data_IF_166808926717
#
_entry.id   IF_166808926717
#
_cell.length_a   1.000
_cell.length_b   1.000
_cell.length_c   1.000
_cell.angle_alpha   90.00
_cell.angle_beta   90.00
_cell.angle_gamma   90.00
#
_symmetry.space_group_name_H-M   'P 1'
#
loop_
_entity.id
_entity.type
_entity.pdbx_description
1 polymer ?
#
# COMPACT_ATOMS: atom_id res chain seq x y z
N UNK A 1 -42.38 42.39 31.19
CA UNK A 1 -40.99 42.82 31.50
C UNK A 1 -41.42 44.22 31.49
N UNK A 2 -40.40 44.99 32.60
CA UNK A 2 -40.61 46.43 32.18
C UNK A 2 -40.56 47.10 30.99
N UNK A 3 -41.05 48.32 31.13
CA UNK A 3 -40.68 49.26 29.44
C UNK A 3 -38.73 49.57 29.40
N UNK A 4 -38.55 49.57 31.31
CA UNK A 4 -36.87 49.69 31.22
C UNK A 4 -36.02 48.13 30.15
N UNK A 5 -36.53 46.89 30.61
CA UNK A 5 -35.93 45.87 30.29
C UNK A 5 -36.09 45.94 29.03
N UNK A 6 -37.44 46.11 27.82
CA UNK A 6 -37.54 46.29 26.65
C UNK A 6 -36.79 46.97 26.40
N UNK A 7 -36.57 47.99 26.07
CA UNK A 7 -35.82 49.52 26.02
C UNK A 7 -33.98 48.96 26.07
N UNK A 8 -33.40 48.32 27.59
CA UNK A 8 -32.27 47.62 27.49
C UNK A 8 -31.83 46.89 26.36
N UNK A 9 -32.94 45.82 25.97
CA UNK A 9 -32.88 44.50 25.11
C UNK A 9 -32.70 45.10 23.44
N UNK A 10 -34.09 46.46 23.33
CA UNK A 10 -33.32 46.72 22.21
C UNK A 10 -32.47 47.33 21.67
N UNK A 11 -31.83 47.91 22.69
CA UNK A 11 -30.57 49.19 22.81
C UNK A 11 -29.20 48.36 22.27
N UNK A 12 -28.97 46.74 23.43
CA UNK A 12 -28.48 46.13 23.08
C UNK A 12 -28.07 45.16 21.97
N UNK A 13 -29.67 44.91 21.47
CA UNK A 13 -29.71 43.99 19.98
C UNK A 13 -29.61 45.62 18.88
N UNK A 14 -29.37 46.79 18.88
CA UNK A 14 -28.84 47.38 17.93
C UNK A 14 -27.24 47.63 18.38
N UNK A 15 -26.39 47.57 19.50
CA UNK A 15 -25.39 47.29 19.34
C UNK A 15 -24.76 46.52 19.15
N UNK A 16 -25.23 45.00 19.44
CA UNK A 16 -24.91 43.54 18.87
C UNK A 16 -25.08 43.86 17.00
N UNK A 17 -26.05 44.37 16.33
CA UNK A 17 -25.83 44.66 15.30
C UNK A 17 -24.82 45.58 14.64
N UNK A 18 -24.75 46.72 15.30
CA UNK A 18 -23.72 47.12 14.77
C UNK A 18 -22.08 46.60 15.20
N UNK A 19 -21.61 45.99 16.54
CA UNK A 19 -20.62 45.10 16.11
C UNK A 19 -20.73 43.84 15.47
N UNK A 20 -21.62 43.25 14.73
CA UNK A 20 -21.66 42.48 13.56
C UNK A 20 -20.99 43.09 12.41
N UNK A 21 -21.74 43.92 11.83
CA UNK A 21 -21.24 45.24 10.64
C UNK A 21 -19.70 45.50 10.81
N UNK A 22 -19.54 46.21 11.87
CA UNK A 22 -18.03 46.02 12.17
C UNK A 22 -17.15 45.46 11.94
N UNK A 23 -17.61 43.80 12.14
CA UNK A 23 -16.84 43.22 11.91
C UNK A 23 -16.63 42.08 10.60
N UNK A 24 -17.76 42.38 10.35
CA UNK A 24 -17.69 42.23 8.79
C UNK A 24 -16.62 42.95 7.85
N UNK A 25 -17.48 44.63 8.47
CA UNK A 25 -16.31 45.19 7.27
C UNK A 25 -15.32 45.12 7.53
N UNK A 26 -14.60 44.92 8.63
CA UNK A 26 -12.91 44.41 9.23
C UNK A 26 -12.47 43.40 8.25
N UNK A 27 -13.52 41.89 8.81
CA UNK A 27 -12.84 41.31 7.42
C UNK A 27 -12.74 41.21 6.06
N UNK A 28 -13.34 42.59 5.77
CA UNK A 28 -13.50 43.17 3.78
C UNK A 28 -12.45 43.71 3.61
N UNK A 29 -11.54 44.75 4.79
CA UNK A 29 -11.12 45.48 4.67
C UNK A 29 -9.70 45.34 5.41
N UNK A 30 -9.64 43.63 6.26
CA UNK A 30 -8.18 43.84 6.45
C UNK A 30 -7.37 42.64 5.59
N UNK A 31 -6.42 43.15 4.88
CA UNK A 31 -5.86 42.24 4.25
C UNK A 31 -5.28 40.76 4.89
N UNK A 32 -4.79 40.52 6.45
CA UNK A 32 -4.89 39.77 7.03
C UNK A 32 -6.14 38.92 6.92
N UNK A 33 -6.97 39.12 7.02
CA UNK A 33 -8.09 38.46 7.50
C UNK A 33 -8.90 37.78 6.21
N UNK A 34 -9.14 39.11 5.21
CA UNK A 34 -9.51 38.61 3.77
C UNK A 34 -8.35 37.31 3.39
N UNK A 35 -7.20 37.65 3.59
CA UNK A 35 -6.13 36.19 3.25
C UNK A 35 -6.26 35.13 3.60
N UNK A 36 -6.77 35.30 4.81
CA UNK A 36 -7.10 34.11 5.54
C UNK A 36 -8.48 33.28 5.40
N UNK A 37 -8.95 34.29 5.15
CA UNK A 37 -10.83 33.18 4.57
C UNK A 37 -10.43 33.03 3.20
N UNK A 38 -10.08 33.72 2.60
CA UNK A 38 -9.28 33.11 1.35
C UNK A 38 -8.71 31.93 1.38
N UNK A 39 -7.89 31.80 2.49
CA UNK A 39 -7.48 30.52 2.20
C UNK A 39 -8.02 29.23 2.49
N UNK A 40 -8.49 29.80 3.95
CA UNK A 40 -10.18 28.73 4.55
C UNK A 40 -10.88 28.39 3.21
N UNK A 41 -11.76 29.17 2.76
CA UNK A 41 -12.32 28.69 1.11
C UNK A 41 -11.95 27.46 0.19
N UNK A 42 -10.44 27.97 -0.04
CA UNK A 42 -9.65 27.21 -0.94
C UNK A 42 -9.68 25.70 -0.07
N UNK A 43 -9.06 25.89 1.08
CA UNK A 43 -8.85 24.59 1.46
C UNK A 43 -10.09 23.90 1.75
N UNK A 44 -11.26 24.53 1.84
CA UNK A 44 -12.59 24.08 2.04
C UNK A 44 -13.30 23.30 0.46
N UNK A 45 -12.59 23.89 -0.74
CA UNK A 45 -13.12 23.40 -1.78
C UNK A 45 -11.79 22.34 -2.29
N UNK A 46 -11.01 22.20 -1.98
CA UNK A 46 -9.73 21.14 -2.17
C UNK A 46 -10.17 19.76 -1.52
N UNK A 47 -10.41 20.22 -0.50
CA UNK A 47 -11.21 19.12 0.88
C UNK A 47 -12.75 18.42 -0.01
N UNK A 48 -13.35 19.10 -0.48
CA UNK A 48 -14.55 18.76 -1.29
C UNK A 48 -14.68 17.81 -2.46
N UNK A 49 -13.35 18.52 -3.30
CA UNK A 49 -12.99 17.81 -4.39
C UNK A 49 -11.85 16.19 -3.51
N UNK A 50 -11.42 16.45 -2.67
CA UNK A 50 -10.73 14.92 -2.76
C UNK A 50 -11.60 14.10 -2.20
N UNK A 51 -13.05 14.30 -1.12
CA UNK A 51 -13.96 14.01 -1.06
C UNK A 51 -14.47 13.18 -2.19
N UNK A 52 -14.98 14.02 -3.23
CA UNK A 52 -16.02 13.45 -4.04
C UNK A 52 -14.39 12.21 -5.22
N UNK A 53 -13.48 12.41 -5.17
CA UNK A 53 -12.20 11.77 -5.53
C UNK A 53 -12.24 10.34 -4.85
N UNK A 54 -13.01 10.51 -3.32
CA UNK A 54 -12.48 8.98 -2.56
C UNK A 54 -13.73 8.85 -3.01
N UNK A 55 -15.32 9.06 -3.22
CA UNK A 55 -16.24 8.68 -3.33
C UNK A 55 -16.52 7.79 -4.64
N UNK A 56 -15.46 8.34 -5.64
CA UNK A 56 -15.47 7.57 -7.03
C UNK A 56 -14.74 6.69 -7.00
N UNK A 57 -13.67 6.76 -6.61
CA UNK A 57 -12.72 5.38 -5.95
C UNK A 57 -13.50 3.93 -4.68
N UNK A 58 -14.39 4.08 -3.97
CA UNK A 58 -15.13 3.58 -3.21
C UNK A 58 -16.41 2.91 -4.42
N UNK A 59 -17.03 3.80 -5.10
CA UNK A 59 -17.86 3.30 -6.05
C UNK A 59 -17.19 2.22 -7.30
N UNK A 60 -15.99 2.23 -7.46
CA UNK A 60 -15.45 1.78 -8.19
C UNK A 60 -14.68 -0.12 -7.36
N UNK A 61 -14.37 0.48 -6.55
CA UNK A 61 -13.81 -0.99 -5.65
C UNK A 61 -15.60 -1.79 -5.49
N UNK A 62 -16.67 -1.21 -5.35
CA UNK A 62 -17.26 -1.83 -4.99
C UNK A 62 -18.15 -2.50 -6.11
N UNK A 63 -17.53 -1.99 -7.32
CA UNK A 63 -18.17 -2.68 -8.55
C UNK A 63 -17.18 -3.51 -9.05
N UNK A 64 -15.88 -3.55 -8.39
CA UNK A 64 -15.02 -4.75 -8.46
C UNK A 64 -15.16 -5.98 -7.90
N UNK A 65 -15.43 -5.65 -6.39
CA UNK A 65 -16.08 -6.51 -5.82
C UNK A 65 -17.24 -7.00 -6.04
N UNK A 66 -18.16 -6.68 -6.72
CA UNK A 66 -19.40 -7.59 -7.30
C UNK A 66 -19.30 -8.42 -8.53
N UNK A 67 -17.97 -7.84 -9.09
CA UNK A 67 -17.17 -8.83 -10.63
C UNK A 67 -16.30 -10.23 -10.06
N UNK A 68 -15.88 -9.32 -8.57
CA UNK A 68 -15.10 -10.25 -8.16
C UNK A 68 -16.04 -12.11 -7.45
N UNK A 69 -16.94 -11.55 -6.96
CA UNK A 69 -18.24 -12.41 -6.21
C UNK A 69 -19.09 -13.43 -7.30
N UNK A 70 -19.25 -12.54 -8.65
CA UNK A 70 -20.03 -13.37 -9.96
C UNK A 70 -18.71 -14.56 -10.42
N UNK A 71 -17.58 -14.28 -10.28
CA UNK A 71 -16.46 -14.97 -11.06
C UNK A 71 -16.03 -15.96 -10.39
N UNK A 72 -16.40 -15.74 -8.84
CA UNK A 72 -16.12 -16.78 -7.68
C UNK A 72 -17.27 -17.76 -8.08
N UNK A 73 -18.35 -17.35 -8.29
CA UNK A 73 -19.60 -17.73 -8.18
C UNK A 73 -19.71 -18.88 -9.33
N UNK A 74 -19.45 -18.09 -10.38
CA UNK A 74 -19.39 -18.88 -11.83
C UNK A 74 -18.16 -20.17 -12.11
N UNK A 75 -16.61 -20.00 -10.98
CA UNK A 75 -15.68 -21.02 -10.91
C UNK A 75 -15.85 -21.94 -10.21
N UNK A 76 -16.87 -21.56 -9.27
CA UNK A 76 -16.96 -22.64 -8.34
C UNK A 76 -18.21 -23.91 -8.63
N UNK A 77 -18.98 -23.32 -9.85
CA UNK A 77 -19.97 -24.13 -10.56
C UNK A 77 -19.09 -24.99 -11.66
N UNK A 78 -18.11 -24.42 -12.35
CA UNK A 78 -17.55 -24.84 -12.97
C UNK A 78 -16.75 -25.92 -12.50
N UNK A 79 -16.12 -26.02 -10.90
CA UNK A 79 -15.70 -26.81 -10.51
C UNK A 79 -16.12 -27.71 -10.13
N UNK A 80 -17.24 -28.00 -9.61
CA UNK A 80 -18.74 -28.67 -9.51
C UNK A 80 -18.77 -29.71 -10.61
N UNK A 81 -18.85 -29.12 -11.74
CA UNK A 81 -19.06 -29.72 -13.28
C UNK A 81 -18.25 -30.68 -13.21
N UNK A 82 -16.77 -30.31 -13.40
CA UNK A 82 -15.87 -30.83 -13.68
C UNK A 82 -15.72 -31.71 -12.72
N UNK A 83 -15.78 -32.03 -11.44
CA UNK A 83 -15.53 -32.92 -10.36
C UNK A 83 -16.54 -34.21 -11.16
N UNK A 84 -18.13 -33.51 -10.97
CA UNK A 84 -19.35 -34.60 -11.71
C UNK A 84 -18.55 -35.20 -12.67
N UNK A 85 -18.04 -34.92 -13.73
CA UNK A 85 -17.42 -35.59 -15.06
C UNK A 85 -16.47 -36.46 -14.81
N UNK A 86 -15.51 -36.05 -13.73
CA UNK A 86 -14.72 -36.83 -13.41
C UNK A 86 -14.79 -38.16 -12.97
N UNK A 87 -16.28 -37.59 -12.21
CA UNK A 87 -16.86 -39.29 -11.38
C UNK A 87 -17.55 -39.98 -12.24
N UNK A 88 -18.17 -39.54 -13.69
CA UNK A 88 -19.12 -40.06 -14.40
C UNK A 88 -18.28 -40.23 -15.74
N UNK A 89 -17.36 -40.87 -15.94
CA UNK A 89 -16.41 -41.46 -16.98
C UNK A 89 -17.10 -42.97 -17.38
N UNK A 90 -17.72 -42.69 -18.68
CA UNK A 90 -17.46 -43.58 -19.27
C UNK A 90 -16.57 -45.13 -19.19
N UNK A 91 -16.96 -46.13 -18.77
CA UNK A 91 -16.11 -47.23 -18.93
C UNK A 91 -15.02 -47.57 -19.98
N UNK A 92 -15.80 -47.29 -21.41
CA UNK A 92 -14.81 -47.15 -23.03
C UNK A 92 -13.67 -46.07 -22.82
N UNK A 93 -13.92 -44.92 -22.18
CA UNK A 93 -12.94 -43.69 -22.42
C UNK A 93 -11.70 -44.17 -21.39
N UNK A 94 -10.06 -43.23 -21.61
CA UNK A 94 -8.86 -43.47 -21.31
C UNK A 94 -8.98 -42.79 -19.89
N UNK A 95 -9.11 -43.73 -18.89
CA UNK A 95 -8.94 -43.14 -17.37
C UNK A 95 -8.24 -42.59 -17.35
N UNK A 96 -7.90 -41.22 -16.71
CA UNK A 96 -7.45 -39.73 -16.38
C UNK A 96 -5.88 -41.10 -15.71
N UNK A 97 -4.88 -40.49 -16.10
CA UNK A 97 -3.69 -41.24 -15.11
C UNK A 97 -3.64 -40.04 -14.75
N UNK A 98 -2.73 -40.63 -13.53
CA UNK A 98 -2.72 -39.82 -12.17
C UNK A 98 -1.64 -38.95 -12.47
N UNK A 99 -1.14 -37.39 -13.41
CA UNK A 99 -0.17 -37.38 -13.92
C UNK A 99 -0.92 -35.54 -13.61
N UNK A 100 -2.13 -35.37 -13.92
CA UNK A 100 -2.52 -34.49 -14.22
C UNK A 100 -3.51 -34.24 -12.57
N UNK A 101 -3.16 -34.39 -11.75
CA UNK A 101 -3.58 -34.12 -9.89
C UNK A 101 -3.11 -33.49 -9.61
N UNK A 102 -1.62 -33.65 -9.63
CA UNK A 102 -0.88 -32.92 -8.40
C UNK A 102 -0.81 -31.74 -7.50
N UNK A 103 -1.38 -31.03 -8.68
CA UNK A 103 -1.35 -28.87 -7.87
C UNK A 103 -2.12 -28.67 -7.19
N UNK A 104 -3.70 -28.95 -6.87
CA UNK A 104 -4.88 -28.86 -6.17
C UNK A 104 -5.31 -29.39 -5.15
N UNK A 105 -4.73 -30.21 -4.08
CA UNK A 105 -5.43 -30.68 -2.76
C UNK A 105 -4.83 -30.30 -1.99
N UNK A 106 -5.34 -29.36 -1.27
CA UNK A 106 -5.26 -28.55 0.37
C UNK A 106 -6.98 -29.23 0.93
N UNK A 107 -6.36 -30.23 1.13
CA UNK A 107 -7.65 -30.78 2.16
C UNK A 107 -7.95 -30.34 3.12
N UNK A 108 -9.39 -29.81 3.51
CA UNK A 108 -9.50 -29.29 4.65
C UNK A 108 -11.03 -29.95 5.17
N UNK A 109 -11.05 -30.03 6.20
CA UNK A 109 -12.26 -30.95 7.01
C UNK A 109 -12.08 -32.51 7.47
N UNK A 110 -12.65 -32.88 8.74
CA UNK A 110 -12.88 -32.72 9.99
C UNK A 110 -12.79 -33.42 11.35
N UNK A 111 -12.74 -33.32 12.23
CA UNK A 111 -12.83 -33.82 13.42
C UNK A 111 -12.78 -35.21 13.96
N UNK A 112 -12.95 -35.46 15.63
CA UNK A 112 -12.78 -34.37 16.62
C UNK A 112 -12.14 -34.87 17.75
N UNK A 113 -11.72 -34.82 19.01
CA UNK A 113 -11.80 -35.15 20.00
C UNK A 113 -11.21 -33.99 21.59
N UNK A 114 -11.92 -33.73 22.26
CA UNK A 114 -11.91 -32.70 23.00
C UNK A 114 -10.69 -32.43 24.40
N UNK A 115 -9.82 -31.87 24.85
CA UNK A 115 -9.62 -31.56 26.05
C UNK A 115 -8.67 -30.04 26.22
N UNK A 116 -9.75 -29.35 27.19
CA UNK A 116 -9.41 -28.20 27.89
C UNK A 116 -8.50 -28.11 28.53
N UNK A 117 -7.68 -27.03 28.66
CA UNK A 117 -7.32 -26.26 29.72
C UNK A 117 -6.86 -24.57 28.84
N UNK A 118 -7.62 -23.85 29.18
CA UNK A 118 -7.77 -22.13 29.52
C UNK A 118 -6.22 -21.61 29.19
N UNK A 119 -6.22 -19.92 29.97
CA UNK A 119 -5.52 -19.23 28.46
C UNK A 119 -4.67 -18.33 28.32
N UNK A 120 -4.03 -18.33 27.05
CA UNK A 120 -2.32 -17.69 26.86
C UNK A 120 -2.65 -16.64 25.79
N UNK A 121 -2.90 -15.38 26.21
CA UNK A 121 -3.22 -14.50 24.96
C UNK A 121 -1.88 -14.65 23.88
N UNK A 122 -2.56 -15.27 22.69
CA UNK A 122 -2.00 -15.05 21.31
C UNK A 122 -2.63 -14.02 20.74
N UNK A 123 -2.22 -12.68 20.53
CA UNK A 123 -2.35 -11.53 19.75
C UNK A 123 -1.84 -11.88 18.61
N UNK A 124 -3.20 -12.36 17.66
CA UNK A 124 -3.41 -13.10 16.60
C UNK A 124 -2.94 -11.08 15.98
N UNK A 125 -1.58 -11.67 15.81
CA UNK A 125 -1.01 -10.32 14.72
C UNK A 125 -1.34 -10.62 13.07
N UNK A 126 -2.42 -9.80 12.68
CA UNK A 126 -2.48 -9.75 10.98
C UNK A 126 -1.00 -9.93 10.35
N UNK A 127 -0.65 -10.48 9.54
CA UNK A 127 0.31 -10.34 8.57
C UNK A 127 -0.06 -9.33 7.84
N UNK A 128 0.93 -8.93 9.06
CA UNK A 128 1.51 -7.12 7.87
C UNK A 128 1.92 -7.24 6.19
N UNK A 129 1.44 -6.68 5.60
CA UNK A 129 1.82 -6.92 4.22
C UNK A 129 2.75 -6.29 3.72
N UNK A 130 3.91 -6.69 3.50
CA UNK A 130 5.23 -6.26 2.89
C UNK A 130 5.01 -5.74 1.96
N UNK A 131 5.08 -5.08 0.90
CA UNK A 131 4.91 -4.52 -0.51
C UNK A 131 6.18 -4.90 -1.20
N UNK A 132 6.11 -5.72 -2.43
CA UNK A 132 7.20 -6.62 -3.41
C UNK A 132 7.16 -5.95 -4.31
N UNK A 133 8.40 -5.81 -5.53
CA UNK A 133 8.15 -5.22 -6.59
C UNK A 133 8.36 -6.64 -7.34
N UNK A 134 7.15 -6.35 -8.27
CA UNK A 134 6.58 -7.39 -9.29
C UNK A 134 7.81 -7.45 -10.23
N UNK A 135 7.78 -8.97 -10.81
CA UNK A 135 9.26 -9.54 -11.36
C UNK A 135 8.01 -8.82 -13.35
N UNK A 136 9.53 -8.67 -13.85
CA UNK A 136 9.09 -8.07 -15.15
C UNK A 136 8.77 -9.62 -15.86
N UNK A 137 7.68 -9.16 -16.71
CA UNK A 137 7.00 -9.83 -17.29
C UNK A 137 8.36 -10.21 -19.04
N UNK A 138 8.04 -11.49 -19.78
CA UNK A 138 8.79 -11.48 -21.27
C UNK A 138 8.14 -10.04 -21.91
N UNK A 139 6.95 -9.89 -22.17
CA UNK A 139 6.30 -8.78 -23.58
C UNK A 139 6.89 -7.59 -22.26
N UNK A 140 7.33 -7.02 -20.94
CA UNK A 140 7.67 -5.97 -20.72
C UNK A 140 9.36 -5.76 -20.81
N UNK A 141 9.89 -6.84 -20.87
CA UNK A 141 10.96 -6.91 -21.52
C UNK A 141 11.46 -6.79 -22.68
N UNK A 142 11.04 -7.18 -23.60
CA UNK A 142 10.41 -7.07 -25.33
C UNK A 142 10.21 -5.53 -25.10
N UNK A 143 9.65 -4.74 -24.49
CA UNK A 143 9.58 -3.21 -25.12
C UNK A 143 10.31 -2.37 -24.40
N UNK A 144 11.40 -2.91 -23.41
CA UNK A 144 12.86 -2.09 -22.58
C UNK A 144 13.47 -1.89 -24.03
N UNK A 145 13.90 0.16 -24.42
CA UNK A 145 14.69 0.54 -25.13
C UNK A 145 16.04 -0.41 -25.27
N UNK A 146 16.24 -0.73 -26.80
CA UNK A 146 17.64 -1.53 -27.14
C UNK A 146 18.60 -0.98 -25.87
N UNK A 147 18.56 -0.01 -26.37
CA UNK A 147 19.71 1.43 -25.55
C UNK A 147 19.96 1.23 -23.84
N UNK A 148 18.32 0.54 -23.72
CA UNK A 148 18.65 0.75 -21.81
C UNK A 148 18.86 -0.42 -21.33
N UNK A 149 18.57 -1.74 -22.30
CA UNK A 149 18.46 -3.47 -22.01
C UNK A 149 20.31 -3.68 -21.99
N UNK A 150 20.81 -2.96 -23.34
CA UNK A 150 22.32 -3.25 -23.29
C UNK A 150 22.31 -5.34 -23.57
N UNK A 151 23.50 -5.27 -23.21
CA UNK A 151 23.75 -7.07 -22.74
C UNK A 151 23.23 -7.66 -21.36
N UNK A 152 22.28 -7.12 -20.99
CA UNK A 152 21.53 -7.95 -19.77
C UNK A 152 20.46 -8.61 -20.29
N UNK A 153 19.99 -9.71 -19.50
CA UNK A 153 19.32 -10.69 -19.84
C UNK A 153 18.28 -10.77 -19.00
N UNK A 154 17.06 -11.40 -19.63
CA UNK A 154 15.58 -10.92 -18.42
C UNK A 154 15.81 -11.88 -17.58
N UNK A 155 16.59 -12.83 -16.92
CA UNK A 155 16.87 -13.48 -15.55
C UNK A 155 17.47 -12.93 -14.94
N UNK A 156 18.84 -12.16 -15.29
CA UNK A 156 19.34 -10.96 -14.86
C UNK A 156 18.86 -9.83 -13.82
N UNK A 157 17.86 -9.13 -14.87
CA UNK A 157 17.25 -8.28 -14.50
C UNK A 157 16.08 -8.58 -13.13
N UNK A 158 15.47 -9.89 -13.59
CA UNK A 158 14.52 -10.65 -12.31
C UNK A 158 15.10 -11.25 -11.50
N UNK A 159 16.50 -11.40 -11.36
CA UNK A 159 17.18 -12.10 -10.05
C UNK A 159 17.77 -11.18 -9.43
N UNK A 160 18.10 -9.91 -10.43
CA UNK A 160 17.87 -8.35 -9.20
C UNK A 160 16.86 -8.08 -8.48
N UNK A 161 15.71 -8.16 -9.00
CA UNK A 161 14.14 -8.05 -8.64
C UNK A 161 14.29 -8.93 -7.19
N UNK A 162 14.67 -9.85 -7.87
CA UNK A 162 14.08 -11.25 -6.19
C UNK A 162 15.01 -10.77 -5.29
N UNK A 163 16.50 -9.98 -5.82
CA UNK A 163 17.54 -10.04 -4.33
C UNK A 163 16.64 -8.60 -3.67
N UNK A 164 16.18 -7.59 -4.57
CA UNK A 164 15.85 -6.11 -3.96
C UNK A 164 14.78 -6.45 -3.06
N UNK A 165 13.37 -7.72 -3.49
CA UNK A 165 12.03 -7.78 -2.75
C UNK A 165 12.75 -8.81 -1.42
N UNK A 166 13.66 -9.86 -1.47
CA UNK A 166 14.35 -10.23 -0.39
C UNK A 166 14.92 -9.25 0.89
N UNK A 167 15.56 -8.40 0.19
CA UNK A 167 16.19 -6.96 1.37
C UNK A 167 14.74 -6.31 1.60
N UNK A 168 13.57 -5.81 0.76
CA UNK A 168 12.92 -5.40 1.40
C UNK A 168 12.00 -5.58 2.23
N UNK A 169 11.58 -7.24 2.46
CA UNK A 169 10.87 -8.45 3.22
C UNK A 169 12.17 -8.25 4.46
N UNK A 170 12.95 -8.59 3.99
CA UNK A 170 13.89 -8.47 5.28
C UNK A 170 14.13 -7.19 6.87
N UNK A 171 14.40 -6.37 6.04
CA UNK A 171 14.34 -4.89 6.07
C UNK A 171 13.04 -5.07 7.28
N UNK A 172 11.99 -5.36 6.59
CA UNK A 172 10.38 -4.75 6.93
C UNK A 172 9.72 -5.94 7.88
N UNK A 173 10.86 -6.69 8.00
CA UNK A 173 10.39 -7.98 8.85
C UNK A 173 11.05 -7.55 10.22
N UNK A 174 12.12 -7.01 10.39
CA UNK A 174 12.95 -6.03 11.36
C UNK A 174 12.07 -5.33 12.04
N UNK A 175 11.45 -4.16 10.97
CA UNK A 175 10.83 -2.80 11.61
C UNK A 175 9.59 -3.33 12.29
N UNK A 176 9.14 -4.29 11.51
CA UNK A 176 7.62 -4.87 12.44
C UNK A 176 7.96 -5.82 13.52
N UNK A 177 9.28 -6.15 13.84
CA UNK A 177 9.38 -7.21 15.26
C UNK A 177 9.38 -6.09 16.72
N UNK A 178 8.79 -6.42 16.94
CA UNK A 178 9.27 -5.77 18.67
C UNK A 178 10.28 -5.38 19.08
N UNK A 179 10.38 -4.21 19.44
CA UNK A 179 12.31 -3.93 19.97
C UNK A 179 12.21 -4.77 21.32
N UNK A 180 11.93 -5.40 22.01
CA UNK A 180 12.16 -5.97 23.03
C UNK A 180 12.61 -7.60 22.90
N UNK A 181 11.95 -7.97 21.49
CA UNK A 181 12.61 -9.32 21.08
C UNK A 181 13.54 -8.92 20.41
N UNK A 182 14.51 -8.31 19.98
CA UNK A 182 15.59 -7.68 19.17
C UNK A 182 17.22 -8.13 19.84
N UNK A 183 17.91 -8.77 19.44
CA UNK A 183 19.73 -8.65 19.70
C UNK A 183 20.03 -7.31 19.47
N UNK A 184 20.97 -7.25 19.70
CA UNK A 184 21.81 -5.63 19.45
C UNK A 184 22.03 -5.28 18.41
N UNK A 185 22.48 -6.61 17.08
CA UNK A 185 23.02 -6.20 15.94
C UNK A 185 21.84 -5.94 15.23
N UNK A 186 20.68 -6.50 15.16
CA UNK A 186 19.30 -5.97 14.46
C UNK A 186 18.68 -4.63 15.67
N UNK A 187 18.85 -4.21 16.42
CA UNK A 187 18.66 -3.29 17.17
C UNK A 187 19.13 -1.90 16.57
N UNK A 188 20.27 -1.97 16.41
CA UNK A 188 21.39 -1.13 15.26
C UNK A 188 20.53 -1.04 14.27
N UNK A 189 20.65 -1.80 13.30
CA UNK A 189 19.61 -1.80 11.83
C UNK A 189 18.52 -1.21 12.04
N UNK A 190 17.67 -1.55 13.26
CA UNK A 190 16.25 -0.95 13.67
C UNK A 190 16.60 0.55 13.39
N UNK A 191 17.36 1.30 14.24
CA UNK A 191 17.41 2.77 14.77
C UNK A 191 18.21 3.17 13.68
N UNK A 192 19.10 2.43 12.51
CA UNK A 192 19.74 3.13 11.31
C UNK A 192 18.27 3.00 10.41
N UNK A 193 17.29 1.94 10.09
CA UNK A 193 16.61 2.28 9.41
C UNK A 193 15.44 3.80 9.70
N UNK A 194 15.54 3.82 10.93
CA UNK A 194 14.36 5.05 11.37
C UNK A 194 15.12 6.24 11.23
N UNK A 195 16.69 6.44 11.07
CA UNK A 195 17.48 7.01 10.98
C UNK A 195 17.00 7.39 9.26
N UNK A 196 16.70 6.55 8.63
CA UNK A 196 16.96 6.73 6.87
C UNK A 196 15.71 7.45 6.74
N UNK A 197 14.50 7.03 7.40
CA UNK A 197 13.44 7.71 7.17
C UNK A 197 13.58 9.64 7.08
N UNK A 198 12.48 9.27 5.89
CA UNK A 198 11.77 11.02 5.47
C UNK A 198 11.21 11.04 5.31
N UNK A 199 10.10 12.19 5.53
CA UNK A 199 8.65 13.08 5.15
C UNK A 199 8.55 12.10 3.57
N UNK A 200 9.40 12.31 2.67
CA UNK A 200 8.60 11.78 1.18
C UNK A 200 8.58 9.99 1.32
N UNK A 201 9.02 9.14 2.10
CA UNK A 201 9.08 7.79 2.39
C UNK A 201 8.09 7.52 3.40
N UNK A 202 7.71 8.43 4.49
CA UNK A 202 6.19 7.93 5.24
C UNK A 202 5.60 7.30 4.52
N UNK A 203 5.04 5.92 5.14
CA UNK A 203 4.28 5.24 4.87
C UNK A 203 4.61 4.47 3.19
N UNK A 204 5.98 4.49 2.68
CA UNK A 204 6.47 3.67 1.54
C UNK A 204 7.28 2.76 2.35
N UNK A 205 7.36 1.80 1.30
CA UNK A 205 8.39 0.68 1.66
C UNK A 205 9.52 0.69 0.39
N UNK A 206 11.01 1.04 1.16
CA UNK A 206 12.21 1.72 0.15
C UNK A 206 13.38 1.12 0.84
N UNK A 207 14.15 0.55 0.34
CA UNK A 207 15.73 0.18 0.64
C UNK A 207 16.68 1.29 0.07
N UNK A 208 18.02 1.50 0.77
CA UNK A 208 18.91 2.08 0.49
C UNK A 208 19.85 0.53 0.05
N UNK A 209 21.66 1.77 -0.17
CA UNK A 209 22.39 0.63 -0.65
C UNK A 209 23.30 -0.09 0.29
N UNK A 210 22.91 0.31 1.42
CA UNK A 210 23.52 -0.21 2.99
C UNK A 210 22.30 -1.36 3.23
N UNK A 211 21.50 -1.14 2.84
CA UNK A 211 20.31 -2.60 3.05
C UNK A 211 20.85 -3.48 2.03
N UNK A 212 21.16 -3.48 0.55
CA UNK A 212 21.57 -3.88 -0.53
C UNK A 212 22.69 -4.95 -0.09
N UNK A 213 23.63 -4.24 0.40
CA UNK A 213 24.82 -4.93 1.12
C UNK A 213 24.65 -6.15 2.22
N UNK A 214 23.70 -5.58 3.33
CA UNK A 214 23.66 -6.06 4.40
C UNK A 214 22.78 -7.17 4.02
N UNK A 215 21.41 -7.37 3.29
CA UNK A 215 21.11 -9.08 3.10
C UNK A 215 21.18 -9.85 1.50
N UNK A 216 21.88 -8.83 1.19
CA UNK A 216 22.20 -9.51 -0.17
C UNK A 216 23.72 -9.47 -0.18
N UNK A 217 24.30 -10.65 -1.44
CA UNK A 217 25.80 -10.25 -1.98
C UNK A 217 25.78 -9.59 -3.70
N UNK A 218 24.57 -8.89 -3.57
CA UNK A 218 24.47 -7.83 -4.60
C UNK A 218 25.45 -6.91 -4.50
N UNK A 219 26.71 -6.84 -5.68
CA UNK A 219 27.00 -5.52 -5.62
C UNK A 219 26.56 -4.78 -6.44
N UNK A 220 26.59 -3.14 -5.89
CA UNK A 220 26.17 -1.60 -6.46
C UNK A 220 27.28 -1.27 -7.37
N UNK A 221 27.30 -1.97 -8.56
CA UNK A 221 28.51 -2.14 -9.85
C UNK A 221 28.02 -0.94 -11.21
N UNK A 222 28.45 -0.73 -11.94
CA UNK A 222 27.61 -0.22 -13.10
C UNK A 222 26.47 -0.98 -13.71
N UNK A 223 26.72 -2.25 -13.64
CA UNK A 223 25.55 -3.41 -14.07
C UNK A 223 24.36 -2.66 -13.73
N UNK A 224 24.60 -3.09 -12.07
CA UNK A 224 23.29 -2.81 -11.04
C UNK A 224 22.75 -1.56 -11.36
N UNK A 225 23.46 -0.47 -11.76
CA UNK A 225 22.15 1.09 -12.19
C UNK A 225 21.58 0.69 -13.69
N UNK A 226 22.30 -0.02 -14.43
CA UNK A 226 22.16 0.06 -15.97
C UNK A 226 20.30 -0.55 -15.34
N UNK A 227 20.50 -2.26 -14.48
CA UNK A 227 19.09 -2.79 -14.07
C UNK A 227 18.02 -2.04 -13.56
N UNK A 228 18.79 -1.11 -12.43
CA UNK A 228 17.97 0.26 -11.55
C UNK A 228 17.27 0.73 -12.89
N UNK A 229 17.65 1.80 -14.13
CA UNK A 229 17.05 2.18 -15.14
C UNK A 229 15.89 1.38 -15.86
N UNK A 230 16.34 0.30 -15.88
CA UNK A 230 15.13 -0.96 -16.38
C UNK A 230 13.99 -0.92 -15.37
N UNK A 231 14.20 -0.83 -14.26
CA UNK A 231 13.12 -0.88 -13.45
C UNK A 231 12.44 0.27 -13.25
N UNK A 232 12.94 1.04 -13.23
CA UNK A 232 12.57 2.69 -13.04
C UNK A 232 11.50 2.96 -14.74
N UNK A 233 12.46 2.14 -15.84
CA UNK A 233 11.06 2.69 -16.95
C UNK A 233 9.84 1.48 -16.58
N UNK A 234 9.95 0.29 -16.28
CA UNK A 234 9.02 -0.63 -16.09
C UNK A 234 8.26 -0.40 -14.48
N UNK A 235 8.70 1.11 -14.20
CA UNK A 235 7.80 1.15 -13.00
C UNK A 235 7.71 0.48 -11.42
N UNK A 236 8.76 -0.32 -11.55
CA UNK A 236 8.85 -1.01 -9.68
C UNK A 236 9.92 -0.46 -8.90
N UNK A 237 10.81 0.33 -9.24
CA UNK A 237 11.25 1.09 -8.78
C UNK A 237 11.17 2.64 -9.02
N UNK A 238 11.66 3.44 -8.00
CA UNK A 238 11.93 5.21 -8.14
C UNK A 238 13.19 5.36 -7.01
N UNK A 239 13.79 6.50 -7.60
CA UNK A 239 14.44 6.95 -6.81
C UNK A 239 14.58 8.24 -5.93
N UNK A 240 14.70 8.03 -4.87
CA UNK A 240 14.38 9.18 -3.72
C UNK A 240 15.78 10.00 -3.33
N UNK A 241 16.21 10.75 -3.64
CA UNK A 241 17.36 11.94 -3.42
C UNK A 241 17.35 13.02 -2.17
N UNK A 242 18.41 12.09 -0.86
CA UNK A 242 17.41 13.29 0.20
C UNK A 242 18.62 13.04 1.33
N UNK A 243 19.26 14.21 1.69
CA UNK A 243 20.70 14.03 2.93
C UNK A 243 21.24 13.39 2.63
N UNK A 244 22.13 13.53 1.29
CA UNK A 244 23.27 12.28 0.72
C UNK A 244 22.79 10.71 0.41
N UNK A 245 21.62 10.84 0.66
CA UNK A 245 21.06 9.25 0.46
C UNK A 245 20.30 8.90 -0.29
N UNK A 246 20.09 8.01 -0.98
CA UNK A 246 19.64 7.11 -1.89
C UNK A 246 18.78 6.75 -1.64
N UNK A 247 17.21 6.55 -1.86
CA UNK A 247 16.48 5.61 -1.19
C UNK A 247 15.85 5.16 -2.65
N UNK A 248 15.54 4.03 -2.78
CA UNK A 248 14.95 2.91 -3.88
C UNK A 248 13.48 2.47 -3.55
N UNK A 249 12.64 3.12 -3.73
CA UNK A 249 11.18 3.12 -3.40
C UNK A 249 10.87 2.16 -4.04
N UNK A 250 9.77 1.48 -3.62
CA UNK A 250 9.02 -0.21 -4.36
C UNK A 250 8.21 1.06 -4.83
N UNK A 251 7.62 0.73 -6.01
CA UNK A 251 6.55 1.14 -6.80
C UNK A 251 5.19 -0.29 -6.69
#
# INVERSE_FOLDING_TARGET
SSVLEDLCLHINTKISTIKKILQLRNIGQESSLKSMLSKIGYEMFFLNELLNKMEMELQGQEKLKNLLKELQKSAGTDQKEARYLCKNIPPHLPKPTASCVTGLMVKSGEQTKVTEPEPAKKSTKEPRFIKEAALITMEEFKNVPAYMRGRLTYDQINAVVQDINKTVVNKYKILHQPPKSMNAAVRNLYHRFLEAETKDTKGKFFIVEADIKEFTQLKVDKRFHSILNILRHCQRLREIRGSQLVRYVIC
#
